data_IF_106682636770
#
_entry.id   IF_106682636770
#
_cell.length_a   1.000
_cell.length_b   1.000
_cell.length_c   1.000
_cell.angle_alpha   90.00
_cell.angle_beta   90.00
_cell.angle_gamma   90.00
#
_symmetry.space_group_name_H-M   'P 1'
#
loop_
_entity.id
_entity.type
_entity.pdbx_description
1 polymer ?
#
# COMPACT_ATOMS: atom_id res chain seq x y z
N UNK A 1 -41.06 22.78 10.27
CA UNK A 1 -41.41 21.56 9.36
C UNK A 1 -40.12 20.63 9.31
N UNK A 2 -39.91 19.45 9.92
CA UNK A 2 -39.19 18.31 9.77
C UNK A 2 -39.63 17.57 9.00
N UNK A 3 -38.06 17.33 7.75
CA UNK A 3 -38.74 16.39 6.56
C UNK A 3 -37.98 14.76 7.09
N UNK A 4 -38.75 14.16 7.97
CA UNK A 4 -38.73 12.76 8.34
C UNK A 4 -38.16 11.88 7.25
N UNK A 5 -37.42 11.65 6.97
CA UNK A 5 -36.42 10.71 5.66
C UNK A 5 -37.19 9.20 6.76
N UNK A 6 -37.70 8.66 5.53
CA UNK A 6 -38.36 7.00 5.39
C UNK A 6 -37.18 6.44 5.51
N UNK A 7 -36.09 5.82 6.12
CA UNK A 7 -35.38 4.73 6.01
C UNK A 7 -35.90 3.60 6.03
N UNK A 8 -36.50 3.24 4.76
CA UNK A 8 -36.88 1.79 4.93
C UNK A 8 -35.71 0.80 5.33
N UNK A 9 -36.46 -0.36 5.75
CA UNK A 9 -35.43 -1.34 6.46
C UNK A 9 -34.99 -2.09 5.40
N UNK A 10 -33.24 -1.74 5.36
CA UNK A 10 -32.66 -2.57 4.66
C UNK A 10 -32.77 -4.55 4.63
N UNK A 11 -33.89 -5.11 4.48
CA UNK A 11 -34.08 -6.23 4.23
C UNK A 11 -32.63 -7.16 4.03
N UNK A 12 -31.51 -7.32 4.93
CA UNK A 12 -30.57 -8.17 4.87
C UNK A 12 -31.35 -9.48 4.41
N UNK A 13 -31.19 -9.71 2.60
CA UNK A 13 -31.73 -11.17 2.32
C UNK A 13 -30.73 -12.13 2.72
N UNK A 14 -30.38 -12.89 3.15
CA UNK A 14 -29.15 -13.89 3.90
C UNK A 14 -28.11 -13.72 2.75
N UNK A 15 -27.13 -13.55 2.59
CA UNK A 15 -25.71 -14.31 1.57
C UNK A 15 -25.80 -15.79 2.91
N UNK A 16 -27.04 -16.78 1.94
CA UNK A 16 -26.72 -17.81 2.43
C UNK A 16 -25.39 -18.28 2.46
N UNK A 17 -24.76 -18.45 3.65
CA UNK A 17 -23.41 -19.26 3.55
C UNK A 17 -23.44 -20.23 2.75
N UNK A 18 -23.04 -19.58 1.81
CA UNK A 18 -21.89 -20.83 0.93
C UNK A 18 -20.64 -21.33 1.26
N UNK A 19 -21.14 -22.82 2.04
CA UNK A 19 -19.63 -23.32 2.78
C UNK A 19 -18.42 -23.71 2.11
N UNK A 20 -18.31 -22.55 0.35
CA UNK A 20 -17.45 -22.88 -0.11
C UNK A 20 -16.88 -21.18 -0.40
N UNK A 21 -16.89 -20.09 0.60
CA UNK A 21 -16.25 -18.99 -0.11
C UNK A 21 -15.07 -19.56 -0.85
N UNK A 22 -14.22 -18.64 -2.00
CA UNK A 22 -12.84 -18.76 -2.69
C UNK A 22 -12.13 -18.43 -1.55
N UNK A 23 -11.29 -18.70 -1.39
CA UNK A 23 -9.84 -17.73 -0.65
C UNK A 23 -9.42 -16.45 -1.13
N UNK A 24 -9.51 -16.62 -1.92
CA UNK A 24 -9.29 -15.12 -2.72
C UNK A 24 -10.18 -13.96 -2.19
N UNK A 25 -11.80 -14.48 -1.97
CA UNK A 25 -12.73 -13.36 -1.78
C UNK A 25 -12.79 -13.05 -0.39
N UNK A 26 -12.31 -14.46 0.30
CA UNK A 26 -12.18 -14.32 2.22
C UNK A 26 -11.01 -13.55 2.69
N UNK A 27 -9.99 -13.61 1.74
CA UNK A 27 -8.59 -12.94 2.08
C UNK A 27 -7.78 -12.22 1.19
N UNK A 28 -7.24 -10.77 1.46
CA UNK A 28 -6.87 -9.87 0.48
C UNK A 28 -4.75 -10.41 0.20
N UNK A 29 -4.65 -11.18 1.17
CA UNK A 29 -2.96 -11.91 0.78
C UNK A 29 -2.80 -13.16 1.05
N UNK A 30 -3.08 -14.23 0.53
CA UNK A 30 -2.40 -15.44 0.54
C UNK A 30 -0.68 -16.08 0.48
N UNK A 31 -0.66 -16.51 1.63
CA UNK A 31 0.33 -17.37 1.20
C UNK A 31 0.58 -18.74 1.08
N UNK A 32 1.14 -19.23 -0.10
CA UNK A 32 0.57 -20.94 -0.51
C UNK A 32 1.94 -21.59 -0.23
N UNK A 33 2.22 -22.40 0.19
CA UNK A 33 3.34 -23.15 0.48
C UNK A 33 3.52 -24.66 -0.42
N UNK A 34 4.49 -24.76 -0.66
CA UNK A 34 4.73 -26.34 -1.76
C UNK A 34 4.54 -27.56 -0.30
N UNK A 35 3.75 -28.65 -0.79
CA UNK A 35 3.99 -29.71 0.16
C UNK A 35 5.63 -29.97 0.71
N UNK A 36 6.42 -29.93 -0.62
CA UNK A 36 7.68 -30.78 0.08
C UNK A 36 8.93 -29.39 0.49
N UNK A 37 8.29 -28.21 0.62
CA UNK A 37 8.81 -26.92 1.13
C UNK A 37 9.93 -27.54 2.50
N UNK A 38 11.07 -27.07 2.52
CA UNK A 38 12.33 -27.19 3.29
C UNK A 38 11.68 -26.81 4.83
N UNK A 39 10.68 -25.82 5.14
CA UNK A 39 9.80 -25.44 6.46
C UNK A 39 8.97 -26.57 6.90
N UNK A 40 8.31 -28.03 6.22
CA UNK A 40 7.78 -29.00 6.50
C UNK A 40 8.58 -30.40 6.50
N UNK A 41 9.94 -30.05 6.28
CA UNK A 41 11.10 -31.45 6.16
C UNK A 41 10.81 -32.01 7.59
N UNK A 42 10.37 -33.14 7.12
CA UNK A 42 10.22 -34.07 8.07
C UNK A 42 8.64 -34.56 8.67
N UNK A 43 7.59 -33.91 7.90
CA UNK A 43 6.51 -34.01 7.57
C UNK A 43 5.96 -35.05 6.31
N UNK A 44 6.07 -36.20 6.81
CA UNK A 44 5.52 -37.47 5.94
C UNK A 44 4.00 -37.27 4.96
N UNK A 45 3.60 -37.35 4.17
CA UNK A 45 2.24 -36.96 3.45
C UNK A 45 0.97 -37.92 4.47
N UNK A 46 1.24 -38.40 5.37
CA UNK A 46 0.51 -38.94 6.38
C UNK A 46 0.24 -38.44 7.79
N UNK A 47 1.16 -37.59 8.14
CA UNK A 47 0.89 -36.76 9.36
C UNK A 47 0.29 -35.47 9.05
N UNK A 48 -0.83 -35.54 8.72
CA UNK A 48 -1.21 -33.82 8.44
C UNK A 48 -1.51 -32.92 9.69
N UNK A 49 -1.65 -33.72 10.76
CA UNK A 49 -1.22 -33.38 12.36
C UNK A 49 0.15 -32.31 12.60
N UNK A 50 1.20 -32.76 11.95
CA UNK A 50 2.14 -32.36 12.21
C UNK A 50 2.32 -30.93 11.51
N UNK A 51 1.60 -30.73 9.98
CA UNK A 51 2.01 -29.61 9.08
C UNK A 51 0.92 -28.70 9.92
N UNK A 52 0.03 -29.28 10.70
CA UNK A 52 -1.66 -28.22 11.44
C UNK A 52 -0.69 -27.23 12.70
N UNK A 53 0.51 -28.05 13.43
CA UNK A 53 1.22 -27.47 14.28
C UNK A 53 2.23 -26.64 13.53
N UNK A 54 3.00 -26.90 12.54
CA UNK A 54 3.85 -26.05 11.91
C UNK A 54 3.25 -24.95 11.20
N UNK A 55 1.97 -24.80 10.36
CA UNK A 55 1.04 -23.77 10.60
C UNK A 55 0.83 -22.85 11.44
N UNK A 56 0.22 -23.87 12.60
CA UNK A 56 0.25 -22.72 13.88
C UNK A 56 1.02 -21.82 14.50
N UNK A 57 2.49 -22.28 14.45
CA UNK A 57 3.49 -21.67 14.52
C UNK A 57 4.12 -20.57 13.69
N UNK A 58 3.56 -21.03 12.03
CA UNK A 58 3.45 -19.87 11.20
C UNK A 58 2.64 -18.68 11.52
N UNK A 59 1.70 -19.25 12.14
CA UNK A 59 0.06 -18.15 12.36
C UNK A 59 1.01 -17.26 13.83
N UNK A 60 1.39 -17.73 14.97
CA UNK A 60 2.04 -16.84 15.80
C UNK A 60 3.12 -16.23 15.37
N UNK A 61 3.85 -16.91 14.59
CA UNK A 61 4.74 -15.98 13.85
C UNK A 61 4.43 -14.32 13.40
N UNK A 62 3.71 -14.98 12.56
CA UNK A 62 3.25 -13.84 11.34
C UNK A 62 1.85 -12.49 12.37
N UNK A 63 1.26 -13.03 13.34
CA UNK A 63 0.66 -12.50 13.74
C UNK A 63 1.78 -11.52 15.01
N UNK A 64 2.61 -11.83 15.27
CA UNK A 64 3.10 -11.31 16.13
C UNK A 64 4.17 -10.17 14.88
N UNK A 65 4.82 -10.90 13.90
CA UNK A 65 5.35 -9.76 12.61
C UNK A 65 4.89 -8.69 12.60
N UNK A 66 3.08 -9.00 12.17
CA UNK A 66 2.39 -8.29 11.73
C UNK A 66 1.63 -7.61 12.55
N UNK A 67 1.25 -7.37 13.76
CA UNK A 67 0.40 -7.16 14.83
C UNK A 67 -1.16 -6.73 14.17
N UNK A 68 -0.72 -5.03 14.70
CA UNK A 68 -2.04 -4.54 14.17
C UNK A 68 -2.01 -4.62 12.34
N UNK A 69 -1.62 -4.75 11.65
CA UNK A 69 -2.03 -4.82 9.89
C UNK A 69 -3.14 -6.33 9.56
N UNK A 70 -3.11 -6.82 10.63
CA UNK A 70 -4.00 -8.27 9.79
C UNK A 70 -5.16 -8.10 11.27
N UNK A 71 -6.19 -8.32 10.80
CA UNK A 71 -7.76 -8.46 11.19
C UNK A 71 -8.12 -9.58 11.64
N UNK A 72 -7.68 -10.67 10.20
CA UNK A 72 -7.97 -12.10 10.40
C UNK A 72 -6.76 -12.49 9.45
N UNK A 73 -6.38 -13.81 10.39
CA UNK A 73 -5.51 -14.86 9.83
C UNK A 73 -5.94 -16.11 10.08
N UNK A 74 -6.18 -17.12 9.13
CA UNK A 74 -6.43 -18.58 9.12
C UNK A 74 -5.59 -19.32 8.17
N UNK A 75 -5.11 -20.32 8.50
CA UNK A 75 -4.97 -21.38 7.95
C UNK A 75 -5.66 -22.46 7.46
N UNK A 76 -5.56 -22.96 5.94
CA UNK A 76 -6.08 -23.91 5.20
C UNK A 76 -5.57 -24.69 4.31
N UNK A 77 -6.47 -25.74 3.61
CA UNK A 77 -5.68 -26.70 2.65
C UNK A 77 -6.34 -26.25 1.13
N UNK A 78 -5.28 -25.72 0.06
CA UNK A 78 -5.95 -25.71 -1.02
C UNK A 78 -5.75 -27.01 -1.91
N UNK A 79 -6.90 -27.26 -2.33
CA UNK A 79 -7.34 -28.66 -3.30
C UNK A 79 -6.09 -28.44 -4.54
N UNK A 80 -5.61 -29.22 -4.71
CA UNK A 80 -5.07 -28.97 -6.23
C UNK A 80 -5.64 -29.86 -6.91
N UNK A 81 -5.94 -29.88 -8.23
CA UNK A 81 -6.56 -30.78 -9.35
C UNK A 81 -5.65 -31.79 -9.72
N UNK A 82 -4.61 -31.99 -9.28
CA UNK A 82 -3.60 -33.21 -8.87
C UNK A 82 -4.17 -34.16 -7.32
N UNK A 83 -4.82 -33.57 -7.01
CA UNK A 83 -5.55 -34.35 -5.95
C UNK A 83 -4.69 -34.13 -4.46
N UNK A 84 -3.38 -33.34 -4.78
CA UNK A 84 -2.31 -33.02 -3.83
C UNK A 84 -3.14 -31.67 -2.57
N UNK A 85 -2.68 -31.63 -1.58
CA UNK A 85 -3.53 -30.47 -0.60
C UNK A 85 -2.30 -29.24 -0.08
N UNK A 86 -2.42 -28.43 -0.73
CA UNK A 86 -1.42 -27.29 -0.25
C UNK A 86 -1.41 -26.56 1.20
N UNK A 87 -0.68 -26.74 2.21
CA UNK A 87 -0.60 -25.67 2.84
C UNK A 87 -1.18 -24.67 2.72
N UNK A 88 -1.73 -23.71 3.33
CA UNK A 88 -2.08 -21.95 2.84
C UNK A 88 -2.05 -21.51 4.16
N UNK A 89 -2.27 -20.14 4.15
CA UNK A 89 -2.12 -19.53 5.05
C UNK A 89 -2.88 -18.04 4.22
N UNK A 90 -4.57 -17.27 4.77
CA UNK A 90 -4.80 -16.39 4.60
C UNK A 90 -4.52 -15.58 5.65
N UNK A 91 -4.57 -13.83 4.97
CA UNK A 91 -4.38 -12.50 5.97
C UNK A 91 -5.53 -11.89 5.12
N UNK A 92 -6.31 -11.23 6.12
CA UNK A 92 -7.36 -10.64 5.94
C UNK A 92 -6.00 -8.79 6.60
N UNK A 93 -5.87 -7.97 5.96
CA UNK A 93 -5.17 -6.62 5.94
C UNK A 93 -5.80 -5.49 6.67
N UNK A 94 -5.45 -4.57 7.76
CA UNK A 94 -6.47 -3.52 7.36
C UNK A 94 -5.15 -2.28 6.72
N UNK A 95 -6.79 -1.59 5.45
CA UNK A 95 -6.35 -1.04 4.91
C UNK A 95 -5.66 0.13 5.31
N UNK A 96 -5.56 0.58 6.80
CA UNK A 96 -5.14 1.69 7.07
C UNK A 96 -3.69 1.54 7.01
N UNK A 97 -3.56 0.19 7.76
CA UNK A 97 -1.62 0.05 8.35
C UNK A 97 -1.13 -0.83 7.33
N UNK A 98 -1.76 -1.16 6.58
CA UNK A 98 -1.58 -2.51 5.64
C UNK A 98 0.07 -1.78 4.60
N UNK A 99 -0.26 -0.36 4.22
CA UNK A 99 0.63 0.19 3.50
C UNK A 99 1.94 1.17 4.18
N UNK A 100 1.76 0.95 5.24
CA UNK A 100 2.40 1.97 6.26
C UNK A 100 4.13 1.46 5.83
N UNK A 101 4.71 2.08 5.49
CA UNK A 101 6.30 1.72 5.04
C UNK A 101 7.14 1.72 6.70
N UNK A 102 6.85 1.87 7.87
CA UNK A 102 7.32 2.18 8.92
C UNK A 102 6.43 1.12 10.64
N UNK A 103 7.04 0.48 10.84
CA UNK A 103 6.75 -0.73 12.05
C UNK A 103 7.52 -0.12 12.94
N UNK A 104 6.64 0.98 14.21
CA UNK A 104 7.28 1.13 15.14
C UNK A 104 7.06 0.21 16.38
N UNK A 105 8.39 0.31 16.49
CA UNK A 105 8.56 -0.65 18.06
C UNK A 105 8.27 0.01 19.09
N UNK A 106 8.92 -0.78 20.38
CA UNK A 106 8.86 -0.62 22.02
C UNK A 106 10.28 0.77 21.55
N UNK A 107 10.49 2.04 22.99
CA UNK A 107 11.45 2.81 22.96
C UNK A 107 12.90 1.80 23.25
N UNK A 108 14.11 2.89 22.96
CA UNK A 108 15.46 2.20 22.69
C UNK A 108 15.66 1.71 24.46
N UNK A 109 16.62 1.30 24.52
CA UNK A 109 17.18 0.48 25.55
C UNK A 109 16.30 0.00 26.74
N UNK A 110 14.64 -0.33 26.39
CA UNK A 110 14.21 -1.44 27.10
C UNK A 110 14.51 -2.95 26.80
N UNK A 111 14.16 -3.64 27.55
CA UNK A 111 14.25 -4.92 27.72
C UNK A 111 13.35 -5.86 26.18
N UNK A 112 12.27 -4.83 26.10
CA UNK A 112 10.92 -5.02 24.94
C UNK A 112 11.92 -4.55 23.70
N UNK A 113 12.70 -3.17 23.90
CA UNK A 113 13.72 -3.29 22.62
C UNK A 113 14.78 -4.62 22.37
N UNK A 114 15.81 -4.57 23.42
CA UNK A 114 16.29 -5.88 23.05
C UNK A 114 15.19 -7.48 22.37
N UNK A 115 14.44 -7.70 22.46
CA UNK A 115 13.63 -8.41 22.09
C UNK A 115 13.07 -8.21 20.59
N UNK A 116 12.57 -7.16 20.00
CA UNK A 116 12.66 -6.66 19.11
C UNK A 116 13.06 -6.56 18.09
N UNK A 117 14.78 -6.05 18.46
CA UNK A 117 16.15 -6.57 17.72
C UNK A 117 16.27 -8.05 17.87
N UNK A 118 16.17 -8.59 18.47
CA UNK A 118 16.05 -10.12 18.18
C UNK A 118 15.30 -10.41 16.92
N UNK A 119 13.75 -10.36 17.14
CA UNK A 119 13.38 -10.65 16.61
C UNK A 119 13.45 -10.44 14.71
N UNK A 120 13.60 -9.08 14.59
CA UNK A 120 13.40 -8.52 13.23
C UNK A 120 15.38 -8.56 12.91
N UNK A 121 16.24 -8.77 13.79
CA UNK A 121 17.65 -8.36 13.71
C UNK A 121 18.14 -7.38 12.66
N UNK A 122 18.54 -7.64 11.79
CA UNK A 122 19.44 -6.58 11.08
C UNK A 122 18.54 -5.43 10.54
N UNK A 123 17.07 -5.82 10.32
CA UNK A 123 16.28 -5.20 9.70
C UNK A 123 15.27 -3.93 10.89
N UNK A 124 15.87 -4.09 12.73
CA UNK A 124 15.66 -3.44 13.30
C UNK A 124 16.57 -2.07 13.42
N UNK A 125 16.02 -1.18 13.57
CA UNK A 125 16.66 0.31 13.42
C UNK A 125 16.50 1.31 14.31
N UNK A 126 16.95 1.88 15.00
CA UNK A 126 16.47 3.12 15.66
C UNK A 126 16.32 4.44 15.06
N UNK A 127 15.40 5.27 15.29
CA UNK A 127 14.96 6.55 14.80
C UNK A 127 13.91 7.17 15.97
N UNK A 128 14.07 8.41 15.60
CA UNK A 128 13.65 9.15 16.55
C UNK A 128 11.65 9.11 15.90
N UNK A 129 10.76 9.18 16.91
CA UNK A 129 9.69 9.21 16.53
C UNK A 129 8.95 10.50 17.55
N UNK A 130 8.63 11.30 16.99
CA UNK A 130 8.13 12.64 18.12
C UNK A 130 8.96 13.14 19.01
N UNK A 131 10.64 12.95 19.06
CA UNK A 131 11.31 13.19 19.44
C UNK A 131 12.07 12.32 20.48
N UNK A 132 11.57 11.16 20.50
CA UNK A 132 11.90 9.81 21.19
C UNK A 132 12.72 8.90 20.46
N UNK A 133 13.61 8.29 21.29
CA UNK A 133 14.33 7.45 20.40
C UNK A 133 13.71 6.04 20.52
N UNK A 134 12.84 5.30 19.16
CA UNK A 134 12.64 3.76 19.32
C UNK A 134 12.79 2.94 18.24
N UNK A 135 12.64 1.45 18.60
CA UNK A 135 13.24 0.68 17.99
C UNK A 135 12.42 0.92 16.62
N UNK A 136 12.31 0.39 15.45
CA UNK A 136 11.57 0.80 14.19
C UNK A 136 12.26 -0.37 12.90
N UNK A 137 10.89 -0.61 11.85
CA UNK A 137 11.66 -1.29 11.34
C UNK A 137 11.37 -0.54 9.68
N UNK A 138 11.79 -0.86 8.73
CA UNK A 138 11.23 0.17 7.61
C UNK A 138 11.53 -0.68 6.22
N UNK A 139 10.23 -0.21 5.66
CA UNK A 139 10.22 -0.79 4.14
C UNK A 139 10.29 -0.16 3.20
N UNK A 140 10.72 -0.93 2.02
CA UNK A 140 10.52 -0.32 0.55
C UNK A 140 8.88 -0.17 0.07
N UNK A 141 9.21 1.28 -0.31
CA UNK A 141 7.99 1.87 -0.71
C UNK A 141 7.36 1.52 -2.20
N UNK A 142 8.99 1.11 -3.34
CA UNK A 142 8.25 0.27 -4.53
C UNK A 142 7.79 -0.90 -4.63
N UNK A 143 7.42 -1.42 -3.21
CA UNK A 143 6.94 -3.13 -3.72
C UNK A 143 6.14 -3.42 -2.27
N UNK A 144 4.79 -4.24 -2.00
CA UNK A 144 4.54 -4.30 -1.23
C UNK A 144 4.47 -4.74 0.05
N UNK A 145 4.60 -3.75 1.03
CA UNK A 145 4.91 -3.93 2.28
C UNK A 145 4.56 -4.97 3.45
N UNK A 146 3.22 -5.91 3.08
CA UNK A 146 3.36 -6.86 3.78
C UNK A 146 3.99 -8.12 3.31
N UNK A 147 4.19 -8.08 1.54
CA UNK A 147 5.19 -8.92 1.09
C UNK A 147 6.03 -9.33 1.60
N UNK A 148 6.93 -8.18 1.73
CA UNK A 148 8.26 -8.07 2.18
C UNK A 148 8.20 -8.56 3.73
N UNK A 149 7.59 -8.03 4.48
CA UNK A 149 7.19 -8.44 6.18
C UNK A 149 7.55 -10.04 5.80
N UNK A 150 6.33 -10.24 5.41
CA UNK A 150 6.08 -12.24 5.35
C UNK A 150 7.21 -12.73 4.75
N UNK A 151 7.92 -12.36 4.16
CA UNK A 151 9.01 -12.76 3.13
C UNK A 151 9.86 -12.49 3.96
N UNK A 152 10.62 -11.78 4.55
CA UNK A 152 11.86 -11.29 5.53
C UNK A 152 11.36 -12.24 7.03
N UNK A 153 10.12 -12.56 7.29
CA UNK A 153 10.23 -13.49 8.88
C UNK A 153 9.66 -14.76 8.79
N UNK A 154 9.77 -15.50 7.08
CA UNK A 154 9.77 -16.37 6.64
C UNK A 154 11.45 -17.35 6.40
N UNK A 155 12.18 -16.71 5.90
CA UNK A 155 13.40 -16.47 5.77
C UNK A 155 14.39 -16.60 6.87
N UNK A 156 14.01 -15.88 7.82
CA UNK A 156 14.42 -15.54 9.03
C UNK A 156 14.65 -15.95 10.14
N UNK A 157 13.12 -16.49 10.33
CA UNK A 157 12.90 -17.69 11.64
C UNK A 157 12.73 -19.29 11.10
N UNK A 158 13.14 -19.67 9.81
CA UNK A 158 13.13 -20.35 9.58
C UNK A 158 14.19 -21.10 8.78
N UNK A 159 15.66 -20.69 8.48
CA UNK A 159 16.74 -20.68 8.09
C UNK A 159 16.72 -21.14 6.67
N UNK A 160 15.38 -20.56 5.66
CA UNK A 160 15.73 -21.37 4.56
C UNK A 160 16.87 -20.74 4.03
N UNK A 161 17.53 -21.17 3.16
CA UNK A 161 18.78 -21.00 2.70
C UNK A 161 18.36 -19.83 1.43
N UNK A 162 19.39 -18.84 1.28
CA UNK A 162 19.37 -18.19 0.30
C UNK A 162 18.57 -17.64 -1.08
N UNK A 163 18.08 -16.78 -1.46
CA UNK A 163 16.87 -16.85 -2.25
C UNK A 163 17.17 -17.82 -3.60
N UNK A 164 18.24 -18.51 -4.12
CA UNK A 164 18.65 -19.41 -5.40
C UNK A 164 18.31 -20.19 -5.78
N UNK A 165 17.83 -20.91 -4.59
CA UNK A 165 17.32 -22.61 -5.07
C UNK A 165 16.30 -23.46 -4.85
N UNK A 166 15.23 -22.36 -4.38
CA UNK A 166 13.21 -23.16 -4.51
C UNK A 166 12.43 -22.13 -4.13
N UNK A 167 11.78 -21.29 -5.02
CA UNK A 167 10.08 -20.55 -4.32
C UNK A 167 9.50 -21.66 -3.25
N UNK A 168 10.36 -22.09 -1.98
CA UNK A 168 9.05 -22.52 -1.37
C UNK A 168 7.90 -22.42 -0.79
N UNK A 169 7.68 -21.00 -0.84
CA UNK A 169 6.06 -20.63 -0.84
C UNK A 169 5.85 -19.51 -2.11
N UNK A 170 4.84 -19.15 -2.29
CA UNK A 170 4.09 -18.54 -2.94
C UNK A 170 3.14 -17.84 -2.75
N UNK A 171 3.34 -16.18 -2.54
CA UNK A 171 2.38 -15.17 -2.07
C UNK A 171 1.45 -14.28 -3.56
N UNK A 172 0.47 -14.72 -2.98
CA UNK A 172 -0.73 -14.11 -4.06
C UNK A 172 -1.15 -12.87 -2.99
N UNK A 173 -1.11 -11.43 -3.54
CA UNK A 173 -1.54 -10.19 -3.18
C UNK A 173 -2.65 -9.61 -4.53
N UNK A 174 -3.13 -8.77 -4.22
CA UNK A 174 -4.12 -7.94 -4.52
C UNK A 174 -3.29 -7.06 -5.77
N UNK A 175 -2.01 -6.47 -5.61
CA UNK A 175 -1.28 -6.26 -6.63
C UNK A 175 -0.47 -6.97 -7.23
N UNK A 176 -0.88 -8.15 -7.70
CA UNK A 176 -0.43 -8.89 -8.47
C UNK A 176 -0.51 -8.57 -10.02
N UNK A 177 -2.06 -8.01 -10.09
CA UNK A 177 -2.24 -7.15 -11.53
C UNK A 177 -1.86 -6.35 -11.81
N UNK A 178 -1.05 -5.56 -11.00
CA UNK A 178 -0.42 -4.37 -10.98
C UNK A 178 0.60 -3.83 -12.27
N UNK A 179 1.36 -5.35 -12.47
CA UNK A 179 1.84 -5.45 -13.55
C UNK A 179 1.14 -6.12 -14.81
N UNK A 180 0.64 -5.66 -15.19
CA UNK A 180 -0.54 -5.57 -16.38
C UNK A 180 -0.59 -4.12 -16.76
N UNK A 181 -0.89 -3.20 -15.98
CA UNK A 181 -1.42 -1.73 -15.92
C UNK A 181 -0.03 -1.10 -16.27
N UNK A 182 1.36 -1.42 -15.67
CA UNK A 182 2.38 -1.35 -15.78
C UNK A 182 3.23 -0.97 -17.21
N UNK A 183 2.36 -2.00 -18.44
CA UNK A 183 2.53 -1.85 -19.60
C UNK A 183 1.61 -0.86 -20.08
N UNK A 184 0.15 -0.46 -19.65
CA UNK A 184 -0.40 0.49 -20.40
C UNK A 184 -0.05 2.00 -19.81
N UNK A 185 1.14 2.11 -18.58
CA UNK A 185 1.44 3.39 -18.26
C UNK A 185 1.81 4.46 -19.02
N UNK A 186 1.72 5.44 -19.34
CA UNK A 186 1.93 6.62 -19.93
C UNK A 186 3.51 6.72 -19.90
N UNK A 187 4.63 6.98 -20.30
CA UNK A 187 5.83 7.07 -20.69
C UNK A 187 6.16 8.70 -20.41
N UNK A 188 6.18 8.57 -18.58
CA UNK A 188 6.39 10.03 -17.68
C UNK A 188 7.10 9.66 -17.16
N UNK A 189 8.20 10.19 -16.25
CA UNK A 189 9.33 9.54 -15.36
C UNK A 189 8.70 10.27 -14.61
N UNK A 190 8.52 8.88 -13.43
CA UNK A 190 9.31 8.06 -12.12
C UNK A 190 10.05 9.71 -11.21
N UNK A 191 8.27 10.27 -10.85
CA UNK A 191 8.55 10.82 -9.58
C UNK A 191 8.13 9.86 -9.33
N UNK A 192 8.11 8.74 -8.36
CA UNK A 192 7.54 7.70 -7.15
C UNK A 192 6.76 8.71 -6.08
N UNK A 193 6.17 9.48 -5.82
CA UNK A 193 5.04 9.98 -5.16
C UNK A 193 4.59 8.76 -5.04
N UNK A 194 4.04 8.45 -3.50
CA UNK A 194 2.76 7.86 -3.31
C UNK A 194 1.56 7.98 -3.56
N UNK A 195 0.95 7.08 -4.36
CA UNK A 195 -0.45 7.78 -5.15
C UNK A 195 -1.25 8.57 -4.16
N UNK A 196 -1.55 8.60 -2.87
CA UNK A 196 -2.17 9.72 -1.90
C UNK A 196 -1.66 11.13 -1.97
N UNK A 197 -0.21 11.13 -2.55
CA UNK A 197 0.38 12.01 -2.28
C UNK A 197 0.14 13.24 -3.44
N UNK A 198 -0.07 12.56 -4.73
CA UNK A 198 -0.50 13.13 -5.63
C UNK A 198 -1.75 13.49 -6.03
N UNK A 199 -3.03 13.17 -5.61
CA UNK A 199 -4.25 13.61 -5.41
C UNK A 199 -3.96 14.79 -4.54
N UNK A 200 -3.81 14.26 -3.34
CA UNK A 200 -3.73 15.98 -2.32
C UNK A 200 -2.57 17.46 -2.89
N UNK A 201 -1.84 17.00 -3.75
CA UNK A 201 -0.79 18.20 -4.42
C UNK A 201 -2.20 18.69 -5.41
N UNK A 202 -2.88 17.71 -6.36
CA UNK A 202 -4.12 18.57 -6.81
C UNK A 202 -5.02 19.23 -6.62
N UNK A 203 -5.50 18.38 -5.41
CA UNK A 203 -6.37 19.50 -4.44
C UNK A 203 -5.46 20.67 -4.18
N UNK A 204 -4.69 21.05 -3.21
CA UNK A 204 -3.91 22.19 -3.38
C UNK A 204 -3.72 22.72 -4.43
N UNK A 205 -2.81 22.37 -5.94
CA UNK A 205 -3.09 22.84 -6.74
C UNK A 205 -4.45 24.19 -7.26
N UNK A 206 -5.54 23.07 -7.00
CA UNK A 206 -6.75 23.95 -7.61
C UNK A 206 -6.83 24.79 -6.22
N UNK A 207 -6.86 24.59 -4.79
CA UNK A 207 -7.10 25.68 -4.44
C UNK A 207 -6.31 27.09 -4.37
N UNK A 208 -5.13 26.66 -4.62
CA UNK A 208 -4.47 27.56 -5.07
C UNK A 208 -4.83 28.54 -6.13
N UNK A 209 -5.55 27.94 -7.12
CA UNK A 209 -5.80 28.37 -8.60
C UNK A 209 -7.04 29.41 -8.18
N UNK A 210 -7.63 28.83 -7.35
CA UNK A 210 -9.34 29.16 -6.82
C UNK A 210 -8.85 30.34 -6.30
N UNK A 211 -8.01 30.49 -5.35
CA UNK A 211 -7.51 31.93 -4.30
C UNK A 211 -6.99 33.15 -5.94
N UNK A 212 -6.60 33.18 -6.70
CA UNK A 212 -6.05 33.41 -7.84
C UNK A 212 -7.38 33.85 -8.88
N UNK A 213 -7.95 32.79 -9.00
CA UNK A 213 -9.28 33.22 -9.52
C UNK A 213 -9.96 34.26 -8.71
N UNK A 214 -10.35 34.05 -7.45
CA UNK A 214 -11.19 35.33 -6.91
C UNK A 214 -10.38 36.87 -6.56
N UNK A 215 -9.21 36.95 -6.52
CA UNK A 215 -8.30 38.31 -6.48
C UNK A 215 -8.83 38.72 -7.86
N UNK A 216 -8.37 37.92 -9.52
CA UNK A 216 -8.85 38.16 -10.46
C UNK A 216 -10.38 39.12 -10.54
N UNK A 217 -11.00 38.70 -9.21
CA UNK A 217 -13.17 39.14 -9.68
C UNK A 217 -12.79 40.73 -9.66
N UNK A 218 -11.41 41.37 -8.94
CA UNK A 218 -11.69 42.69 -8.90
C UNK A 218 -11.35 43.28 -10.60
N UNK A 219 -10.77 42.40 -11.38
CA UNK A 219 -10.88 43.16 -12.49
C UNK A 219 -11.67 42.68 -13.83
N UNK A 220 -12.85 41.77 -13.17
CA UNK A 220 -13.72 41.07 -13.88
C UNK A 220 -15.10 41.76 -14.19
N UNK A 221 -15.81 42.11 -14.80
CA UNK A 221 -17.09 42.44 -15.33
C UNK A 221 -18.29 41.53 -14.59
N UNK A 222 -18.09 40.25 -14.23
CA UNK A 222 -18.55 39.00 -13.47
C UNK A 222 -17.80 38.78 -12.81
N UNK A 223 -18.41 38.33 -11.20
CA UNK A 223 -17.77 37.89 -10.03
C UNK A 223 -17.52 36.31 -10.21
N UNK A 224 -16.49 35.27 -10.50
CA UNK A 224 -16.69 33.78 -10.08
C UNK A 224 -17.11 33.62 -8.54
N UNK A 225 -18.37 32.90 -8.29
CA UNK A 225 -18.88 32.75 -7.10
C UNK A 225 -18.30 31.83 -7.05
N UNK A 226 -17.96 30.54 -7.72
CA UNK A 226 -17.46 29.19 -7.41
C UNK A 226 -16.34 28.34 -8.27
N UNK A 227 -15.38 27.73 -7.97
CA UNK A 227 -14.15 26.68 -9.21
C UNK A 227 -14.81 25.33 -8.46
N UNK A 228 -15.15 24.32 -8.98
CA UNK A 228 -15.22 23.04 -8.37
C UNK A 228 -14.37 22.02 -9.44
N UNK A 229 -14.11 21.34 -8.89
CA UNK A 229 -12.69 20.10 -9.97
C UNK A 229 -13.66 19.15 -9.88
N UNK A 230 -13.88 18.63 -10.90
CA UNK A 230 -14.65 17.18 -11.37
C UNK A 230 -14.35 16.18 -11.88
N UNK A 231 -12.97 16.13 -12.78
CA UNK A 231 -12.12 15.40 -12.98
C UNK A 231 -11.90 14.07 -12.21
N UNK A 232 -11.75 12.89 -12.48
CA UNK A 232 -11.74 11.17 -12.17
C UNK A 232 -10.19 11.67 -10.83
N UNK A 233 -9.42 12.53 -11.36
CA UNK A 233 -8.14 12.55 -10.48
C UNK A 233 -8.27 12.98 -9.23
N UNK A 234 -9.53 13.72 -8.71
CA UNK A 234 -9.78 14.06 -7.33
C UNK A 234 -10.49 13.18 -6.92
N UNK A 235 -11.14 12.30 -7.26
CA UNK A 235 -11.85 11.01 -6.64
C UNK A 235 -11.15 9.55 -6.15
N UNK A 236 -9.87 9.64 -6.77
CA UNK A 236 -8.86 8.23 -6.65
C UNK A 236 -9.70 7.69 -7.55
N UNK A 237 -10.52 7.90 -9.02
CA UNK A 237 -10.82 6.97 -9.83
C UNK A 237 -10.45 7.23 -11.01
N UNK A 238 -9.10 7.79 -10.84
CA UNK A 238 -7.89 7.36 -12.64
C UNK A 238 -7.26 6.52 -12.27
N UNK A 239 -7.28 5.98 -13.57
CA UNK A 239 -6.63 4.62 -14.02
C UNK A 239 -5.04 5.00 -13.42
N UNK A 240 -4.46 5.72 -14.02
CA UNK A 240 -3.02 6.54 -13.83
C UNK A 240 -3.25 7.58 -12.97
N UNK A 241 -2.62 7.34 -11.85
CA UNK A 241 -2.77 8.20 -10.64
C UNK A 241 -2.15 9.77 -11.22
N UNK A 242 -2.56 10.78 -11.10
CA UNK A 242 -2.15 11.87 -11.33
C UNK A 242 -0.40 12.06 -11.45
N UNK A 243 0.50 12.44 -12.51
CA UNK A 243 1.74 12.40 -12.47
C UNK A 243 2.26 13.79 -12.33
N UNK A 244 2.88 14.52 -11.26
CA UNK A 244 3.64 15.83 -11.94
C UNK A 244 4.96 15.76 -12.46
N UNK A 245 4.25 16.13 -13.38
CA UNK A 245 5.02 16.54 -14.50
C UNK A 245 6.13 17.62 -14.17
N UNK A 246 7.42 17.45 -13.96
CA UNK A 246 8.06 18.24 -14.00
C UNK A 246 8.70 19.12 -15.55
N UNK A 247 8.41 20.06 -15.85
CA UNK A 247 8.52 20.65 -17.46
C UNK A 247 10.13 20.59 -17.78
N UNK A 248 9.76 19.63 -19.29
CA UNK A 248 10.88 19.58 -19.91
C UNK A 248 12.05 20.35 -19.92
N UNK A 249 11.62 21.70 -19.94
CA UNK A 249 12.86 22.88 -20.28
C UNK A 249 13.74 22.90 -18.69
N UNK A 250 13.18 22.37 -17.35
CA UNK A 250 13.78 22.48 -16.30
C UNK A 250 15.22 21.03 -16.55
N UNK A 251 14.57 19.99 -17.01
CA UNK A 251 15.22 19.06 -17.37
C UNK A 251 17.04 19.56 -17.76
N UNK A 252 16.91 20.11 -18.95
CA UNK A 252 18.29 20.44 -19.66
C UNK A 252 18.90 21.01 -18.72
N UNK A 253 18.63 22.09 -17.95
CA UNK A 253 19.31 23.37 -16.90
C UNK A 253 19.44 21.98 -15.78
N UNK A 254 19.39 20.89 -15.12
CA UNK A 254 19.79 20.50 -14.39
C UNK A 254 20.54 19.13 -14.82
N UNK A 255 20.59 18.77 -15.91
CA UNK A 255 22.12 18.07 -16.57
C UNK A 255 22.90 19.01 -17.02
N UNK A 256 23.02 20.35 -17.39
CA UNK A 256 24.20 21.23 -17.51
C UNK A 256 24.19 21.97 -16.04
N UNK A 257 23.51 21.65 -15.13
CA UNK A 257 24.10 22.05 -13.60
C UNK A 257 24.49 20.81 -12.64
N UNK A 258 24.75 19.67 -13.49
CA UNK A 258 25.61 18.42 -12.59
C UNK A 258 26.70 18.88 -11.91
N UNK A 259 27.10 20.04 -11.98
CA UNK A 259 28.55 20.28 -11.91
C UNK A 259 28.35 21.43 -10.61
N UNK A 260 27.39 22.17 -10.29
CA UNK A 260 27.40 22.42 -8.86
C UNK A 260 26.33 21.80 -7.54
N UNK A 261 26.28 21.95 -6.65
CA UNK A 261 25.52 21.81 -5.55
C UNK A 261 24.15 21.98 -5.62
N UNK A 262 22.97 20.94 -5.57
CA UNK A 262 21.80 21.20 -5.57
C UNK A 262 21.01 21.24 -4.44
N UNK A 263 20.09 22.67 -3.80
CA UNK A 263 19.53 22.80 -2.68
C UNK A 263 18.68 22.51 -2.89
N UNK A 264 17.93 21.90 -1.62
CA UNK A 264 16.15 21.59 -1.91
C UNK A 264 15.79 23.46 -1.37
N UNK A 265 16.09 24.07 -1.57
CA UNK A 265 15.30 25.47 -1.18
C UNK A 265 15.15 26.07 -2.39
N UNK A 266 15.38 26.02 -3.72
CA UNK A 266 15.42 26.44 -4.59
C UNK A 266 14.03 25.77 -5.46
N UNK A 267 13.46 24.92 -4.50
CA UNK A 267 12.57 23.96 -5.76
C UNK A 267 11.00 24.71 -5.44
N UNK A 268 11.13 25.33 -4.49
CA UNK A 268 9.65 26.09 -3.66
C UNK A 268 9.22 27.37 -4.56
N UNK A 269 10.38 27.63 -4.99
CA UNK A 269 10.10 29.00 -5.66
C UNK A 269 9.24 28.58 -7.44
N UNK A 270 9.76 27.68 -7.68
CA UNK A 270 9.55 27.37 -9.20
C UNK A 270 8.50 26.64 -10.15
N UNK A 271 7.58 25.99 -9.08
CA UNK A 271 6.43 25.46 -9.90
C UNK A 271 5.15 26.33 -9.96
N UNK A 272 5.29 26.58 -11.31
CA UNK A 272 3.99 26.87 -12.44
C UNK A 272 2.97 25.96 -12.96
N UNK A 273 1.98 25.90 -12.72
CA UNK A 273 0.89 25.01 -13.20
C UNK A 273 0.64 25.09 -14.75
N UNK A 274 0.66 24.57 -15.20
CA UNK A 274 0.79 24.25 -16.98
C UNK A 274 -0.27 23.24 -17.30
N UNK A 275 -1.34 23.01 -17.60
CA UNK A 275 -2.81 22.16 -17.82
C UNK A 275 -2.68 21.24 -17.91
N UNK A 276 -3.82 20.71 -16.99
CA UNK A 276 -4.42 19.31 -16.97
C UNK A 276 -5.71 20.46 -18.40
N UNK A 277 -5.84 19.98 -19.24
CA UNK A 277 -7.55 19.67 -19.83
C UNK A 277 -8.18 19.61 -18.98
N UNK A 278 -8.79 20.62 -17.97
CA UNK A 278 -9.80 20.19 -17.74
C UNK A 278 -11.43 20.98 -18.13
N UNK A 279 -11.90 19.95 -18.55
CA UNK A 279 -13.31 20.22 -18.97
C UNK A 279 -13.67 21.75 -17.97
N UNK A 280 -13.78 23.09 -17.80
CA UNK A 280 -14.43 23.45 -16.90
C UNK A 280 -15.77 23.90 -17.28
N UNK A 281 -16.76 23.02 -17.23
CA UNK A 281 -18.15 23.64 -16.96
C UNK A 281 -18.06 24.89 -16.11
N UNK A 282 -18.50 26.09 -16.84
CA UNK A 282 -19.17 27.17 -15.66
C UNK A 282 -20.89 27.30 -15.92
N UNK A 283 -21.34 27.02 -14.98
CA UNK A 283 -22.81 27.35 -14.97
C UNK A 283 -23.11 29.10 -14.76
N UNK A 284 -23.96 29.68 -15.49
CA UNK A 284 -24.09 31.15 -15.18
C UNK A 284 -25.58 31.38 -14.70
N UNK A 285 -25.87 31.93 -13.40
CA UNK A 285 -27.26 31.94 -13.13
C UNK A 285 -27.78 32.74 -14.12
N UNK A 286 -29.01 32.86 -14.97
CA UNK A 286 -30.04 33.55 -15.39
C UNK A 286 -30.23 34.89 -14.38
#
# INVERSE_FOLDING_TARGET
>A
MATTAFRLPEKAFGFKHCNWMDPLEEFDHLVIFLSDAPIFKGCLASEEDKMLHTLQDLISLLMEGLGTRITLIRSFFIPLRSGKKLPSIGLRLNPSLANSLTIRGPPSGTEAGKTFRQFWGGKSQLRHVDGDLFECVVWESSRNVTLQIVDHLLVRHFKLGDRTTSRNWYQVTSDRLNSLLSSFAPAHTVVEFPPRASSLHLIRTVDRLNSVLHELNSYLPLNIVGVQAISSEFRDTSVFPPILTVPRRLRKRAREKKTKTFSWKDVRHTLQPIYSTSDLAFTLPL
#
